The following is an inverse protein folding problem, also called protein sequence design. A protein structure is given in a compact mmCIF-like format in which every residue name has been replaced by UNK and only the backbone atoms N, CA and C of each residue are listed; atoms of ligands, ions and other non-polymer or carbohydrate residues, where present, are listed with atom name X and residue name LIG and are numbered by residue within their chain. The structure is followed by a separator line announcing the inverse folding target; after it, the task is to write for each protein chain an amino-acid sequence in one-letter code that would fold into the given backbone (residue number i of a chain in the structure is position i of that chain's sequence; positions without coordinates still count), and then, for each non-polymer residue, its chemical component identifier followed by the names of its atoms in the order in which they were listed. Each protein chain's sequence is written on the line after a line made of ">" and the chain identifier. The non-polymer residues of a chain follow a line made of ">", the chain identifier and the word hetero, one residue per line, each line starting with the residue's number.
data_IF_860221606122
#
_entry.id   IF_860221606122
#
_cell.length_a   1.000
_cell.length_b   1.000
_cell.length_c   1.000
_cell.angle_alpha   90.00
_cell.angle_beta   90.00
_cell.angle_gamma   90.00
#
_symmetry.space_group_name_H-M   'P 1'
#
loop_
_entity.id
_entity.type
_entity.pdbx_description
1 polymer ?
#
# COMPACT_ATOMS: atom_id res chain seq x y z
N UNK A 1 -35.59 -28.39 60.18
CA UNK A 1 -36.33 -27.50 58.89
C UNK A 1 -35.43 -25.84 58.98
N UNK A 2 -33.88 -26.50 58.01
CA UNK A 2 -32.98 -25.26 58.05
C UNK A 2 -33.34 -24.86 56.44
N UNK A 3 -33.73 -23.41 56.15
CA UNK A 3 -34.28 -22.73 55.45
C UNK A 3 -32.49 -22.30 54.53
N UNK A 4 -31.82 -22.93 53.55
CA UNK A 4 -30.75 -22.46 52.41
C UNK A 4 -31.53 -20.96 52.25
N UNK A 5 -30.67 -20.03 52.33
CA UNK A 5 -31.07 -18.61 51.54
C UNK A 5 -29.52 -18.20 51.20
N UNK A 6 -28.77 -18.88 50.13
CA UNK A 6 -27.72 -18.43 49.51
C UNK A 6 -27.94 -18.74 48.00
N UNK A 7 -26.95 -18.28 47.03
CA UNK A 7 -27.05 -18.83 45.62
C UNK A 7 -27.89 -17.94 44.25
N UNK A 8 -28.32 -17.21 44.63
CA UNK A 8 -29.17 -16.19 43.69
C UNK A 8 -28.46 -15.29 43.05
N UNK A 9 -27.57 -14.40 44.03
CA UNK A 9 -26.71 -13.33 43.50
C UNK A 9 -25.44 -13.57 42.72
N UNK A 10 -24.66 -14.38 42.30
CA UNK A 10 -23.75 -14.82 41.88
C UNK A 10 -23.65 -14.88 40.11
N UNK A 11 -24.73 -15.41 40.02
CA UNK A 11 -25.13 -15.72 38.68
C UNK A 11 -25.82 -14.40 37.68
N UNK A 12 -26.56 -13.56 38.44
CA UNK A 12 -26.88 -11.68 37.63
C UNK A 12 -25.68 -11.00 37.29
N UNK A 13 -24.61 -11.38 38.35
CA UNK A 13 -23.30 -10.22 37.98
C UNK A 13 -22.48 -10.89 36.61
N UNK A 14 -22.52 -12.37 36.68
CA UNK A 14 -21.72 -12.87 35.75
C UNK A 14 -22.43 -12.49 34.48
N UNK A 15 -23.74 -12.36 34.51
CA UNK A 15 -24.18 -11.96 33.25
C UNK A 15 -24.26 -11.08 32.51
N UNK A 16 -24.42 -9.85 33.62
CA UNK A 16 -24.45 -8.41 33.33
C UNK A 16 -22.47 -7.95 32.85
N UNK A 17 -21.72 -8.69 33.55
CA UNK A 17 -20.03 -8.92 33.33
C UNK A 17 -20.20 -9.23 31.75
N UNK A 18 -20.78 -10.55 31.57
CA UNK A 18 -20.34 -11.01 30.28
C UNK A 18 -21.56 -9.74 28.79
N UNK A 19 -22.53 -9.30 29.05
CA UNK A 19 -23.31 -8.57 28.14
C UNK A 19 -22.39 -7.20 27.99
N UNK A 20 -22.09 -6.57 29.15
CA UNK A 20 -20.61 -5.41 29.06
C UNK A 20 -19.47 -5.53 28.36
N UNK A 21 -19.16 -6.54 28.50
CA UNK A 21 -17.78 -6.83 27.60
C UNK A 21 -18.57 -7.51 26.15
N UNK A 22 -19.75 -7.93 26.25
CA UNK A 22 -20.38 -8.46 24.23
C UNK A 22 -20.49 -7.29 23.80
N UNK A 23 -20.88 -6.15 24.84
CA UNK A 23 -21.34 -4.53 24.35
C UNK A 23 -20.11 -3.82 24.05
N UNK A 24 -19.03 -3.71 25.17
CA UNK A 24 -17.90 -3.36 24.69
C UNK A 24 -16.90 -3.94 23.31
N UNK A 25 -17.28 -5.50 23.20
CA UNK A 25 -16.59 -5.80 21.96
C UNK A 25 -17.78 -5.36 20.47
N UNK A 26 -18.57 -5.08 21.03
CA UNK A 26 -19.78 -4.98 19.69
C UNK A 26 -19.67 -3.63 19.66
N UNK A 27 -19.19 -2.54 20.43
CA UNK A 27 -19.06 -1.06 19.78
C UNK A 27 -17.54 -0.23 19.41
N UNK A 28 -16.70 -1.76 19.17
CA UNK A 28 -15.26 -1.28 19.00
C UNK A 28 -15.38 -1.32 17.43
N UNK A 29 -16.28 -1.80 16.58
CA UNK A 29 -16.04 -2.01 15.28
C UNK A 29 -16.92 -1.15 14.53
N UNK A 30 -18.00 -0.08 14.87
CA UNK A 30 -19.16 0.06 14.29
C UNK A 30 -18.85 1.08 13.02
N UNK A 31 -17.85 1.34 13.27
CA UNK A 31 -17.10 2.93 12.31
C UNK A 31 -16.40 2.13 10.72
N UNK A 32 -15.74 0.43 11.15
CA UNK A 32 -15.57 -0.06 10.13
C UNK A 32 -16.13 -0.76 9.17
N UNK A 33 -16.12 -0.47 7.48
CA UNK A 33 -16.66 -0.69 6.86
C UNK A 33 -16.19 -1.86 5.62
N UNK A 34 -16.85 -2.31 4.88
CA UNK A 34 -15.96 -3.35 4.19
C UNK A 34 -16.68 -2.89 2.61
N UNK A 35 -15.99 -2.82 1.68
CA UNK A 35 -16.38 -2.82 -0.14
C UNK A 35 -16.03 -3.98 -0.54
N UNK A 36 -17.06 -4.34 -1.00
CA UNK A 36 -16.66 -5.42 -2.09
C UNK A 36 -16.12 -5.20 -3.24
N UNK A 37 -15.55 -5.73 -3.52
CA UNK A 37 -14.79 -5.49 -5.18
C UNK A 37 -15.11 -6.54 -6.26
N UNK A 38 -15.34 -6.32 -6.99
CA UNK A 38 -16.04 -7.78 -8.08
C UNK A 38 -14.64 -8.28 -8.74
N UNK A 39 -14.93 -9.48 -8.85
CA UNK A 39 -14.16 -10.48 -9.19
C UNK A 39 -13.71 -11.73 -8.44
N UNK A 40 -12.92 -12.23 -8.74
CA UNK A 40 -12.57 -13.60 -8.14
C UNK A 40 -11.07 -13.54 -8.11
N UNK A 41 -10.33 -12.97 -8.77
CA UNK A 41 -8.57 -12.76 -9.17
C UNK A 41 -8.07 -11.61 -8.98
N UNK A 42 -9.12 -10.83 -8.41
CA UNK A 42 -8.52 -8.88 -8.47
C UNK A 42 -6.79 -8.82 -7.05
N UNK A 43 -6.82 -9.44 -6.55
CA UNK A 43 -5.56 -9.51 -5.37
C UNK A 43 -5.72 -7.22 -5.37
N UNK A 44 -6.24 -6.81 -4.82
CA UNK A 44 -6.48 -5.90 -4.82
C UNK A 44 -4.93 -5.14 -4.12
N UNK A 45 -3.97 -4.23 -4.70
CA UNK A 45 -2.58 -3.72 -4.91
C UNK A 45 -2.92 -2.51 -4.32
N UNK A 46 -2.62 -1.51 -5.47
CA UNK A 46 -2.55 -0.40 -5.62
C UNK A 46 -4.24 0.43 -4.86
N UNK A 47 -4.14 1.68 -4.43
CA UNK A 47 -5.54 2.57 -3.72
C UNK A 47 -5.04 3.80 -4.18
N UNK A 48 -5.86 4.72 -4.55
CA UNK A 48 -6.08 6.11 -4.57
C UNK A 48 -7.18 6.78 -4.66
N UNK A 49 -7.22 8.24 -4.22
CA UNK A 49 -8.21 8.90 -3.93
C UNK A 49 -8.48 9.89 -5.02
N UNK A 50 -9.31 9.49 -6.29
CA UNK A 50 -9.42 11.14 -6.83
C UNK A 50 -9.85 12.61 -6.30
N UNK A 51 -9.97 13.51 -7.13
CA UNK A 51 -10.84 14.93 -6.96
C UNK A 51 -11.74 14.60 -6.17
N UNK A 52 -12.58 13.88 -6.87
CA UNK A 52 -14.05 13.76 -6.61
C UNK A 52 -14.59 12.97 -5.39
N UNK A 53 -13.66 12.38 -4.90
CA UNK A 53 -13.70 11.63 -3.94
C UNK A 53 -13.69 10.32 -4.09
N UNK A 54 -14.00 9.58 -5.25
CA UNK A 54 -13.83 8.32 -5.72
C UNK A 54 -13.01 7.70 -5.44
N UNK A 55 -12.69 6.51 -5.63
CA UNK A 55 -11.31 5.56 -5.14
C UNK A 55 -11.12 4.83 -6.34
N UNK A 56 -9.67 4.56 -7.03
CA UNK A 56 -9.50 3.70 -7.96
C UNK A 56 -8.29 2.46 -7.17
N UNK A 57 -8.63 1.44 -7.30
CA UNK A 57 -8.12 -0.11 -6.62
C UNK A 57 -8.13 -0.78 -8.12
N UNK A 58 -6.08 -0.92 -7.78
CA UNK A 58 -5.60 -1.69 -9.08
C UNK A 58 -5.20 -3.13 -8.61
N UNK A 59 -5.75 -4.36 -9.37
CA UNK A 59 -5.85 -5.59 -9.27
C UNK A 59 -3.79 -5.83 -9.70
N UNK A 60 -3.67 -6.47 -8.63
CA UNK A 60 -2.26 -7.60 -9.17
C UNK A 60 -2.24 -8.27 -9.63
N UNK A 61 -3.80 -9.44 -9.31
CA UNK A 61 -4.15 -10.93 -10.37
C UNK A 61 -4.40 -10.89 -11.40
N UNK A 62 -5.50 -9.31 -11.69
CA UNK A 62 -5.88 -9.27 -13.01
C UNK A 62 -6.09 -8.29 -13.63
N UNK A 63 -4.84 -7.21 -13.41
CA UNK A 63 -5.13 -6.34 -13.94
C UNK A 63 -5.89 -5.03 -13.99
N UNK A 64 -6.94 -5.51 -13.42
CA UNK A 64 -7.90 -4.48 -13.60
C UNK A 64 -7.69 -3.48 -12.85
N UNK A 65 -8.44 -2.09 -13.14
CA UNK A 65 -8.61 -1.21 -12.30
C UNK A 65 -9.90 -0.66 -11.84
N UNK A 66 -10.74 -0.88 -10.91
CA UNK A 66 -11.93 -0.39 -9.90
C UNK A 66 -12.16 0.90 -9.63
N UNK A 67 -12.98 1.25 -9.89
CA UNK A 67 -13.69 2.76 -9.39
C UNK A 67 -14.65 2.11 -8.59
N UNK A 68 -14.38 2.89 -6.83
CA UNK A 68 -15.31 2.75 -6.17
C UNK A 68 -16.07 4.34 -6.06
N UNK A 69 -17.18 4.67 -6.15
CA UNK A 69 -17.66 5.61 -6.57
C UNK A 69 -18.12 6.09 -4.74
N UNK A 70 -18.49 7.71 -4.70
CA UNK A 70 -19.58 7.99 -3.35
C UNK A 70 -19.90 7.36 -2.47
N UNK A 71 -20.53 6.84 -3.26
CA UNK A 71 -21.97 5.70 -2.90
C UNK A 71 -21.74 4.58 -2.76
N UNK A 72 -19.92 4.29 -3.19
CA UNK A 72 -19.58 2.79 -2.62
C UNK A 72 -19.90 1.91 -3.50
N UNK A 73 -20.51 2.24 -4.77
CA UNK A 73 -20.75 1.38 -5.90
C UNK A 73 -19.01 0.97 -6.48
N UNK A 74 -19.19 0.20 -6.97
CA UNK A 74 -17.83 -0.19 -7.64
C UNK A 74 -18.27 -0.94 -9.06
N UNK A 75 -17.47 -0.47 -9.75
CA UNK A 75 -17.50 -0.71 -11.28
C UNK A 75 -16.25 -0.55 -11.88
N UNK A 76 -15.68 -1.05 -13.14
CA UNK A 76 -14.49 -0.97 -13.92
C UNK A 76 -14.50 0.33 -14.06
N UNK A 77 -13.17 1.22 -13.75
CA UNK A 77 -12.34 2.21 -14.95
C UNK A 77 -11.35 1.55 -15.69
N UNK A 78 -11.08 0.48 -15.86
CA UNK A 78 -10.22 -0.46 -16.87
C UNK A 78 -10.64 -1.78 -16.35
N UNK A 79 -10.83 -2.30 -16.91
CA UNK A 79 -11.32 -3.99 -17.04
C UNK A 79 -10.13 -4.93 -17.09
N UNK A 80 -10.05 -6.04 -16.42
CA UNK A 80 -9.13 -6.79 -16.71
C UNK A 80 -8.68 -7.22 -18.56
N UNK A 81 -7.17 -7.19 -18.37
CA UNK A 81 -6.41 -7.37 -19.95
C UNK A 81 -6.95 -5.54 -20.80
N UNK A 82 -7.79 -4.47 -20.44
CA UNK A 82 -8.21 -3.81 -21.02
C UNK A 82 -6.75 -2.63 -21.07
N UNK A 83 -6.25 -2.29 -22.47
CA UNK A 83 -5.36 -1.81 -22.99
C UNK A 83 -3.96 -1.63 -22.63
N UNK A 84 -4.22 -3.12 -22.80
CA UNK A 84 -2.87 -4.19 -22.11
C UNK A 84 -2.24 -4.60 -20.72
N UNK A 85 -3.37 -3.65 -19.83
CA UNK A 85 -3.08 -3.91 -18.46
C UNK A 85 -2.85 -5.40 -17.80
N UNK A 86 -2.43 -5.97 -16.77
CA UNK A 86 -1.39 -7.05 -17.14
C UNK A 86 -1.62 -6.97 -15.70
N UNK A 87 -0.83 -5.75 -14.55
CA UNK A 87 -0.93 -6.36 -13.26
C UNK A 87 -1.04 -4.67 -12.54
N UNK A 88 -1.73 -3.91 -12.23
CA UNK A 88 -1.84 -2.72 -11.85
C UNK A 88 -1.60 -2.58 -10.35
N UNK A 89 -0.48 -1.88 -9.99
CA UNK A 89 0.20 -1.54 -8.73
C UNK A 89 -0.23 -0.18 -8.12
N UNK A 90 1.31 0.49 -7.80
CA UNK A 90 1.10 1.95 -7.51
C UNK A 90 0.56 2.79 -8.72
N UNK A 91 0.01 3.80 -8.13
CA UNK A 91 -0.81 4.99 -8.62
C UNK A 91 0.28 6.26 -8.29
N UNK A 92 -0.05 7.02 -9.67
CA UNK A 92 0.05 8.40 -8.74
C UNK A 92 -0.51 9.59 -9.60
N UNK A 93 -1.34 11.04 -9.21
CA UNK A 93 -2.10 11.70 -10.22
C UNK A 93 -1.57 12.98 -10.22
N UNK A 94 -1.63 13.25 -11.38
CA UNK A 94 -1.38 14.37 -12.02
C UNK A 94 -2.24 15.35 -12.27
N UNK A 95 -2.76 15.84 -11.30
CA UNK A 95 -3.93 16.44 -11.37
C UNK A 95 -4.09 17.59 -12.05
N UNK A 96 -2.73 18.41 -11.99
CA UNK A 96 -2.91 19.56 -13.24
C UNK A 96 -2.84 19.20 -14.52
N UNK A 97 -2.68 18.02 -14.97
CA UNK A 97 -2.82 18.07 -16.42
C UNK A 97 -3.99 16.64 -16.55
N UNK A 98 -4.76 16.54 -15.34
CA UNK A 98 -5.47 15.52 -15.48
C UNK A 98 -5.22 13.76 -15.97
N UNK A 99 -3.97 13.50 -15.31
CA UNK A 99 -3.43 12.37 -15.80
C UNK A 99 -3.32 11.28 -14.32
N UNK A 100 -3.74 10.12 -14.57
CA UNK A 100 -3.04 9.09 -13.76
C UNK A 100 -2.30 7.98 -14.05
N UNK A 101 -0.72 7.90 -13.44
CA UNK A 101 0.10 7.15 -13.72
C UNK A 101 -0.26 5.61 -13.07
N UNK A 102 -0.02 4.94 -13.73
CA UNK A 102 -0.51 3.42 -12.95
C UNK A 102 1.29 2.50 -13.50
N UNK A 103 2.02 2.15 -12.58
CA UNK A 103 3.01 0.72 -12.87
C UNK A 103 2.20 -0.57 -13.53
N UNK A 104 2.18 -0.59 -14.25
CA UNK A 104 1.95 -2.20 -15.07
C UNK A 104 3.37 -3.02 -15.22
N UNK A 105 2.86 -3.82 -14.56
CA UNK A 105 4.04 -5.31 -14.62
C UNK A 105 3.44 -6.56 -15.03
N UNK A 106 3.88 -7.30 -15.93
CA UNK A 106 4.16 -8.41 -16.03
C UNK A 106 5.25 -9.92 -15.85
N UNK A 107 4.41 -10.73 -15.02
CA UNK A 107 5.55 -11.91 -14.87
C UNK A 107 6.24 -12.59 -15.89
N UNK A 108 5.63 -12.49 -17.17
CA UNK A 108 6.06 -13.25 -18.64
C UNK A 108 5.62 -12.15 -19.90
N UNK A 109 6.38 -11.41 -20.14
CA UNK A 109 6.44 -10.24 -21.63
C UNK A 109 6.61 -11.49 -22.52
N UNK A 110 7.03 -10.94 -23.58
CA UNK A 110 6.74 -11.59 -24.87
C UNK A 110 8.22 -12.10 -24.58
N UNK A 111 8.84 -11.89 -24.33
CA UNK A 111 10.40 -12.26 -24.56
C UNK A 111 10.14 -13.50 -23.30
N UNK A 112 9.27 -13.54 -22.46
CA UNK A 112 9.30 -14.65 -21.05
C UNK A 112 10.01 -14.28 -20.08
N UNK A 113 10.58 -13.46 -20.00
CA UNK A 113 11.42 -11.90 -18.87
C UNK A 113 9.63 -11.60 -18.12
N UNK A 114 10.10 -11.31 -16.75
CA UNK A 114 9.24 -9.94 -16.53
C UNK A 114 9.70 -9.06 -16.90
N UNK A 115 8.55 -7.98 -17.09
CA UNK A 115 9.15 -6.39 -17.25
C UNK A 115 7.47 -5.79 -16.81
N UNK A 116 8.19 -4.25 -16.58
CA UNK A 116 7.39 -3.05 -16.23
C UNK A 116 7.64 -2.11 -17.33
N UNK A 117 6.27 -1.43 -17.29
CA UNK A 117 6.04 0.15 -18.23
C UNK A 117 4.81 0.76 -17.07
N UNK A 118 4.86 1.89 -17.82
CA UNK A 118 3.73 3.22 -17.42
C UNK A 118 2.97 2.86 -18.35
N UNK A 119 1.49 3.21 -17.36
CA UNK A 119 0.47 3.39 -18.36
C UNK A 119 -0.12 4.46 -17.65
N UNK A 120 -0.57 5.61 -18.70
CA UNK A 120 -0.69 7.28 -18.38
C UNK A 120 -2.11 7.37 -18.99
N UNK A 121 -3.29 7.33 -17.70
CA UNK A 121 -4.68 7.35 -17.99
C UNK A 121 -5.50 9.09 -17.79
N UNK A 122 -6.61 9.17 -18.89
CA UNK A 122 -7.68 10.40 -18.37
C UNK A 122 -8.14 9.76 -17.16
N UNK A 123 -7.77 10.17 -15.94
CA UNK A 123 -8.53 9.65 -14.63
C UNK A 123 -9.95 10.44 -14.48
N UNK A 124 -10.39 11.45 -15.36
CA UNK A 124 -11.55 11.15 -15.61
C UNK A 124 -12.56 10.55 -16.44
N UNK A 125 -12.18 10.36 -17.65
CA UNK A 125 -12.66 9.53 -18.34
C UNK A 125 -12.51 8.19 -18.75
N UNK A 126 -11.30 7.63 -17.76
CA UNK A 126 -10.51 6.17 -18.12
C UNK A 126 -10.48 5.95 -19.60
N UNK A 127 -9.76 7.15 -20.18
CA UNK A 127 -9.15 6.65 -21.60
C UNK A 127 -7.29 6.82 -21.37
N UNK A 128 -6.74 5.78 -22.07
CA UNK A 128 -5.55 5.69 -22.14
C UNK A 128 -4.68 6.50 -22.92
N UNK A 129 -3.92 7.66 -22.54
CA UNK A 129 -3.75 8.49 -23.01
C UNK A 129 -1.92 8.41 -23.71
N UNK A 130 -0.95 7.35 -22.94
CA UNK A 130 0.11 7.12 -23.29
C UNK A 130 0.80 5.56 -22.76
N UNK A 131 1.48 4.82 -23.15
CA UNK A 131 2.32 3.94 -22.76
C UNK A 131 4.33 4.16 -22.74
N UNK A 132 4.54 4.25 -21.57
CA UNK A 132 5.60 4.73 -21.20
C UNK A 132 6.82 3.54 -20.53
N UNK A 133 7.29 2.64 -21.25
CA UNK A 133 7.78 2.48 -23.09
C UNK A 133 6.34 1.74 -23.65
N UNK A 134 6.52 1.95 -24.67
CA UNK A 134 5.55 0.85 -25.20
C UNK A 134 5.64 -0.29 -25.29
N UNK A 135 7.34 -0.77 -25.33
CA UNK A 135 7.87 -2.19 -24.89
C UNK A 135 7.66 -2.73 -23.10
N UNK A 136 7.22 -3.65 -22.74
CA UNK A 136 7.93 -3.74 -21.40
C UNK A 136 9.41 -4.26 -21.41
N UNK A 137 10.07 -2.96 -19.89
CA UNK A 137 11.26 -2.94 -19.49
C UNK A 137 11.61 -4.15 -18.51
N UNK A 138 12.08 -5.02 -19.80
CA UNK A 138 12.81 -6.36 -18.97
C UNK A 138 13.68 -6.26 -17.90
N UNK A 139 12.95 -7.08 -16.88
CA UNK A 139 14.02 -7.16 -15.46
C UNK A 139 14.05 -6.22 -14.24
N UNK A 140 12.70 -5.15 -14.86
CA UNK A 140 12.26 -4.41 -13.91
C UNK A 140 10.62 -4.49 -13.78
N UNK A 141 10.69 -4.46 -11.98
CA UNK A 141 8.97 -4.36 -12.10
C UNK A 141 9.05 -3.57 -10.76
N UNK A 142 8.09 -1.93 -12.24
CA UNK A 142 7.55 -0.73 -11.61
C UNK A 142 6.53 -0.86 -10.65
N UNK A 143 7.07 -0.59 -9.06
CA UNK A 143 5.55 -0.71 -7.99
C UNK A 143 4.82 0.59 -7.50
N UNK A 144 5.73 1.34 -6.65
CA UNK A 144 5.12 2.73 -6.35
C UNK A 144 5.79 4.01 -7.02
N UNK A 145 4.52 4.73 -7.43
CA UNK A 145 4.78 6.27 -8.48
C UNK A 145 4.10 7.10 -7.20
N UNK A 146 5.47 7.84 -7.69
CA UNK A 146 5.17 9.79 -7.11
C UNK A 146 6.00 10.40 -8.42
N UNK A 147 5.56 11.72 -8.19
CA UNK A 147 5.93 12.43 -8.82
C UNK A 147 6.47 13.96 -8.11
N UNK A 148 7.24 14.62 -8.95
CA UNK A 148 7.61 15.95 -7.97
C UNK A 148 7.13 17.07 -9.19
N UNK A 149 7.08 18.09 -8.44
CA UNK A 149 6.58 19.50 -8.70
C UNK A 149 6.40 20.13 -10.45
N UNK A 150 7.31 19.43 -10.96
CA UNK A 150 7.86 19.76 -12.14
C UNK A 150 7.55 18.53 -13.81
N UNK A 151 6.37 17.55 -12.66
CA UNK A 151 5.48 16.52 -14.13
C UNK A 151 6.72 15.50 -14.60
N UNK A 152 7.70 15.26 -13.31
CA UNK A 152 8.88 14.29 -13.11
C UNK A 152 8.78 13.01 -12.29
N UNK A 153 7.70 11.69 -13.14
CA UNK A 153 7.36 10.68 -12.43
C UNK A 153 8.59 10.17 -11.80
N UNK A 154 8.59 9.23 -10.35
CA UNK A 154 9.43 8.56 -10.28
C UNK A 154 8.95 6.84 -9.46
N UNK A 155 9.48 5.95 -10.18
CA UNK A 155 8.99 4.35 -9.54
C UNK A 155 10.00 3.85 -8.82
N UNK A 156 9.44 2.60 -8.36
CA UNK A 156 10.69 1.80 -7.47
C UNK A 156 10.74 0.78 -8.38
N UNK A 157 11.91 -0.02 -8.35
CA UNK A 157 11.73 -1.13 -9.08
C UNK A 157 11.72 -2.39 -8.00
N UNK A 158 11.04 -2.85 -7.98
CA UNK A 158 11.12 -3.88 -6.64
C UNK A 158 12.39 -5.30 -6.72
N UNK A 159 12.41 -5.31 -7.99
CA UNK A 159 13.28 -6.44 -8.75
C UNK A 159 15.16 -6.07 -8.07
N UNK A 160 15.34 -4.68 -8.46
CA UNK A 160 16.41 -4.33 -8.58
C UNK A 160 16.77 -2.67 -7.48
N UNK A 161 18.08 -2.68 -7.53
CA UNK A 161 18.16 -1.29 -6.79
C UNK A 161 18.30 -0.05 -7.15
N UNK A 162 17.07 0.29 -7.71
CA UNK A 162 16.54 1.28 -9.01
C UNK A 162 14.93 1.78 -8.81
N UNK A 163 15.50 3.22 -9.02
CA UNK A 163 14.64 4.26 -9.42
C UNK A 163 14.52 4.49 -10.42
N UNK A 164 13.43 4.21 -11.28
CA UNK A 164 13.39 5.05 -12.50
C UNK A 164 12.51 6.05 -12.58
N UNK A 165 12.92 6.61 -13.74
CA UNK A 165 11.77 8.18 -14.04
C UNK A 165 11.44 8.19 -15.36
N UNK A 166 10.40 9.24 -15.22
CA UNK A 166 9.95 9.53 -16.61
C UNK A 166 9.15 11.26 -16.53
N UNK A 167 9.23 11.56 -17.55
CA UNK A 167 7.58 12.93 -17.79
C UNK A 167 6.96 12.14 -18.83
N UNK A 168 5.77 12.56 -19.39
CA UNK A 168 4.80 12.73 -19.76
C UNK A 168 5.42 12.66 -21.12
N UNK A 169 6.01 13.32 -21.57
CA UNK A 169 6.97 13.54 -22.97
C UNK A 169 8.02 12.72 -23.41
N UNK A 170 8.28 11.79 -22.63
CA UNK A 170 9.27 10.72 -22.19
C UNK A 170 8.98 9.72 -23.63
N UNK A 171 9.83 8.95 -24.05
CA UNK A 171 9.20 7.48 -25.35
C UNK A 171 9.84 5.99 -24.09
N UNK A 172 10.47 6.66 -23.11
CA UNK A 172 11.25 5.55 -22.47
C UNK A 172 11.42 6.19 -20.84
N UNK A 173 11.09 5.17 -19.58
CA UNK A 173 11.78 5.26 -18.35
C UNK A 173 13.28 4.89 -18.71
N UNK A 174 13.99 6.32 -17.85
CA UNK A 174 15.25 6.28 -17.33
C UNK A 174 15.33 5.91 -16.30
N UNK A 175 16.64 5.28 -15.65
CA UNK A 175 16.99 4.98 -14.71
C UNK A 175 17.07 6.21 -13.71
N UNK A 176 17.23 6.56 -12.67
CA UNK A 176 16.85 8.06 -12.33
C UNK A 176 18.42 7.87 -11.03
N UNK A 177 18.02 6.78 -10.41
CA UNK A 177 19.26 6.20 -9.39
C UNK A 177 19.60 5.05 -9.31
N UNK A 178 21.03 4.56 -9.17
CA UNK A 178 20.58 3.10 -8.59
C UNK A 178 21.85 2.70 -7.77
N UNK A 179 21.50 2.64 -6.48
CA UNK A 179 22.63 2.49 -4.97
C UNK A 179 21.98 1.16 -4.30
N UNK A 180 23.06 0.72 -3.86
CA UNK A 180 22.96 -0.73 -2.96
C UNK A 180 21.98 -0.57 -1.60
N UNK A 181 22.46 1.03 -0.96
CA UNK A 181 21.38 1.15 -0.07
C UNK A 181 19.77 0.77 -0.36
N UNK A 182 19.07 0.90 -1.93
CA UNK A 182 17.96 0.48 -2.19
C UNK A 182 17.53 -1.36 -2.25
N UNK A 183 18.65 -1.51 -2.06
CA UNK A 183 18.82 -3.22 -2.38
C UNK A 183 18.22 -4.17 -1.28
N UNK A 184 17.60 -5.13 -1.19
CA UNK A 184 16.92 -6.18 0.25
C UNK A 184 17.99 -6.38 0.01
N UNK A 185 18.46 -6.44 1.59
CA UNK A 185 19.81 -7.62 2.33
C UNK A 185 19.78 -8.78 2.02
N UNK A 186 18.37 -9.22 1.95
CA UNK A 186 18.32 -10.36 1.80
C UNK A 186 18.31 -11.55 0.12
N UNK A 187 19.20 -12.18 0.31
CA UNK A 187 19.93 -12.27 -1.41
C UNK A 187 19.18 -13.52 -2.21
N UNK A 188 18.25 -14.03 -0.75
CA UNK A 188 17.29 -15.48 -1.61
C UNK A 188 15.80 -14.55 -2.01
N UNK A 189 15.66 -13.65 -1.61
CA UNK A 189 13.59 -12.77 -2.02
C UNK A 189 14.24 -11.92 -3.19
N UNK A 190 13.78 -11.96 -4.11
CA UNK A 190 13.77 -10.88 -5.05
C UNK A 190 12.73 -9.44 -5.22
N UNK A 191 11.72 -9.48 -3.93
CA UNK A 191 11.34 -8.40 -3.70
C UNK A 191 11.77 -7.41 -2.74
N UNK A 192 12.31 -6.50 -2.92
CA UNK A 192 12.96 -5.21 -1.83
C UNK A 192 12.46 -3.66 -1.94
N UNK A 193 13.07 -2.78 -3.36
CA UNK A 193 12.34 -1.47 -2.97
C UNK A 193 11.03 -1.44 -3.40
N UNK A 194 10.57 -1.27 -2.55
CA UNK A 194 8.94 -0.83 -2.29
C UNK A 194 8.35 0.54 -2.66
N UNK A 195 7.52 0.99 -1.04
CA UNK A 195 6.96 1.74 -1.04
C UNK A 195 8.12 3.26 -1.08
N UNK A 196 7.16 4.08 -2.02
CA UNK A 196 7.73 5.23 -2.20
C UNK A 196 7.23 6.50 -2.65
N UNK A 197 7.40 7.58 -1.79
CA UNK A 197 6.85 8.83 -1.82
C UNK A 197 8.45 10.15 -1.87
N UNK A 198 7.43 11.37 -1.86
CA UNK A 198 8.18 12.22 -2.29
C UNK A 198 7.58 13.10 -0.88
N UNK A 199 8.90 13.62 -0.35
CA UNK A 199 8.99 14.67 1.08
C UNK A 199 7.88 16.09 0.63
N UNK A 200 7.11 16.34 0.93
CA UNK A 200 6.12 17.61 1.35
C UNK A 200 6.95 18.99 0.97
N UNK A 201 8.32 19.29 1.15
CA UNK A 201 9.03 20.28 1.03
C UNK A 201 9.43 20.27 -0.53
N UNK A 202 9.87 18.55 -1.39
CA UNK A 202 10.23 18.37 -2.89
C UNK A 202 11.50 18.38 -2.68
N UNK A 203 12.19 17.93 -1.44
CA UNK A 203 13.60 17.69 -1.96
C UNK A 203 14.29 16.09 -1.48
N UNK A 204 13.43 15.19 -1.24
CA UNK A 204 13.72 13.67 -1.33
C UNK A 204 12.35 13.01 -1.98
N UNK A 205 13.57 12.02 -2.22
CA UNK A 205 12.18 10.74 -2.18
C UNK A 205 12.61 9.79 -1.26
N UNK A 206 11.58 9.30 -0.30
CA UNK A 206 11.62 8.66 0.67
C UNK A 206 11.50 6.86 0.23
N UNK A 207 11.83 6.11 0.05
CA UNK A 207 11.72 4.56 -0.55
C UNK A 207 12.13 3.49 0.58
N UNK A 208 11.34 2.37 1.08
CA UNK A 208 11.49 1.76 1.55
C UNK A 208 11.70 0.76 0.76
N UNK A 209 12.87 -0.13 1.75
CA UNK A 209 13.20 -1.04 1.21
C UNK A 209 12.74 -2.13 2.26
N UNK A 210 11.81 -3.16 1.79
CA UNK A 210 10.87 -3.86 2.49
C UNK A 210 11.60 -5.46 2.83
N UNK A 211 11.20 -6.36 3.58
CA UNK A 211 11.41 -7.19 4.23
C UNK A 211 10.75 -8.04 4.69
N UNK A 212 9.66 -9.43 3.88
CA UNK A 212 8.59 -9.69 4.28
C UNK A 212 8.63 -10.73 4.87
N UNK A 213 10.37 -11.70 4.95
CA UNK A 213 10.08 -12.95 5.63
C UNK A 213 11.25 -12.53 6.94
N UNK A 214 11.51 -11.07 7.36
CA UNK A 214 11.89 -11.15 8.53
C UNK A 214 11.14 -9.75 9.30
N UNK A 215 10.40 -10.13 10.08
CA UNK A 215 9.99 -8.91 11.50
C UNK A 215 11.00 -7.63 11.59
N UNK A 216 10.73 -6.65 11.65
CA UNK A 216 11.90 -5.41 11.63
C UNK A 216 13.19 -5.37 10.92
N UNK A 217 12.92 -5.84 9.41
CA UNK A 217 14.33 -6.01 8.62
C UNK A 217 13.90 -5.02 7.49
N UNK A 218 12.84 -4.52 7.51
CA UNK A 218 12.49 -3.16 6.88
C UNK A 218 13.57 -1.72 6.99
N UNK A 219 13.83 -1.19 6.05
CA UNK A 219 14.52 0.09 6.06
C UNK A 219 13.85 1.29 5.37
N UNK A 220 14.05 2.73 6.11
CA UNK A 220 13.86 3.82 5.07
C UNK A 220 14.96 4.02 4.70
N UNK A 221 14.83 4.68 3.43
CA UNK A 221 16.31 5.46 2.27
C UNK A 221 15.85 6.47 2.03
N UNK A 222 16.79 7.86 2.47
CA UNK A 222 16.09 9.10 1.51
C UNK A 222 16.84 8.90 0.39
N UNK A 223 16.54 9.48 -0.87
CA UNK A 223 17.26 10.21 -2.14
C UNK A 223 17.22 11.75 -2.55
N UNK A 224 18.19 12.88 -2.30
CA UNK A 224 18.05 13.89 -2.67
C UNK A 224 17.61 14.31 -4.23
N UNK A 225 16.73 15.01 -4.90
CA UNK A 225 15.93 14.88 -6.28
C UNK A 225 17.51 15.36 -7.00
N UNK A 226 18.21 16.60 -5.97
CA UNK A 226 18.77 17.14 -7.15
C UNK A 226 20.56 16.46 -6.92
N UNK A 227 20.60 15.91 -5.90
CA UNK A 227 22.33 15.60 -6.24
C UNK A 227 22.17 13.88 -5.83
N UNK A 228 20.80 13.13 -6.33
CA UNK A 228 20.32 11.94 -6.40
C UNK A 228 21.40 11.06 -5.39
N UNK A 229 21.55 11.65 -4.29
CA UNK A 229 22.56 10.93 -3.30
C UNK A 229 21.70 10.42 -2.25
N UNK A 230 21.77 8.74 -2.20
CA UNK A 230 21.40 8.14 -1.17
C UNK A 230 21.55 8.22 0.00
N UNK A 231 20.79 8.12 0.64
CA UNK A 231 20.93 7.96 2.26
C UNK A 231 20.28 7.28 3.85
N UNK A 232 20.84 6.16 4.13
CA UNK A 232 19.71 5.28 5.28
C UNK A 232 18.99 6.78 5.55
N UNK A 233 17.13 6.58 6.54
CA UNK A 233 17.06 7.07 7.54
C UNK A 233 17.32 6.24 9.19
N UNK A 234 17.99 6.87 9.90
CA UNK A 234 17.90 5.89 11.52
C UNK A 234 16.02 6.68 11.82
N UNK A 235 15.52 4.76 11.78
CA UNK A 235 14.47 4.54 12.86
C UNK A 235 14.73 4.96 14.07
N UNK A 236 13.62 5.46 14.91
CA UNK A 236 13.59 5.49 16.59
C UNK A 236 11.86 4.80 16.51
N UNK A 237 12.65 4.57 18.13
CA UNK A 237 11.10 4.09 18.94
C UNK A 237 11.47 2.40 18.32
N UNK A 238 12.35 1.75 19.87
CA UNK A 238 13.05 0.66 19.26
C UNK A 238 11.60 -0.72 18.92
N UNK A 239 10.53 -0.42 20.00
CA UNK A 239 9.50 -1.76 19.34
C UNK A 239 8.97 -1.85 18.15
N UNK A 240 8.43 -0.14 17.94
CA UNK A 240 8.16 0.00 16.32
C UNK A 240 9.63 -0.35 15.34
N UNK A 241 10.66 -0.18 15.07
CA UNK A 241 11.67 -0.11 14.48
C UNK A 241 12.11 -1.48 14.56
N UNK A 242 12.00 -2.41 15.52
CA UNK A 242 11.96 -3.64 15.92
C UNK A 242 10.67 -4.43 14.90
N UNK A 243 9.80 -3.73 14.64
CA UNK A 243 8.74 -4.47 14.03
C UNK A 243 8.18 -4.00 12.49
N UNK A 244 9.31 -3.12 11.80
CA UNK A 244 8.78 -2.79 10.50
C UNK A 244 9.26 -3.09 9.56
N UNK A 245 8.61 -3.80 8.94
CA UNK A 245 9.57 -5.18 7.90
C UNK A 245 9.36 -4.60 6.58
N UNK A 246 9.13 -2.95 6.79
CA UNK A 246 8.84 -2.19 5.28
C UNK A 246 7.61 -1.52 4.76
N UNK A 247 7.59 -0.55 4.20
CA UNK A 247 6.16 -0.35 3.27
C UNK A 247 5.78 -0.87 2.80
N UNK A 248 4.68 -1.28 1.83
CA UNK A 248 4.14 -1.03 0.30
C UNK A 248 4.03 0.31 0.48
N UNK A 249 2.64 0.22 0.22
CA UNK A 249 2.01 2.20 0.13
C UNK A 249 2.28 2.28 1.25
N UNK A 250 2.31 4.23 0.64
CA UNK A 250 2.78 4.92 1.41
C UNK A 250 2.57 6.60 1.30
N UNK A 251 2.54 7.38 2.26
CA UNK A 251 2.19 8.80 1.60
C UNK A 251 2.30 10.17 2.95
N UNK A 252 2.36 10.95 2.61
CA UNK A 252 2.33 11.98 3.58
C UNK A 252 1.27 12.84 3.78
N UNK A 253 0.75 12.81 5.01
CA UNK A 253 -0.73 13.27 5.72
C UNK A 253 -0.54 14.11 7.05
N UNK A 254 -0.52 15.11 6.68
CA UNK A 254 -0.10 16.42 7.90
C UNK A 254 1.00 16.09 8.69
N UNK A 255 2.47 15.78 7.38
CA UNK A 255 3.54 16.07 7.98
C UNK A 255 4.12 14.61 8.60
N UNK A 256 2.84 13.56 8.74
CA UNK A 256 3.90 12.58 8.90
C UNK A 256 3.56 11.46 7.77
N UNK A 257 4.43 10.86 7.62
CA UNK A 257 4.37 9.85 6.40
C UNK A 257 3.87 8.77 7.14
N UNK A 258 2.60 8.08 6.32
CA UNK A 258 1.48 6.96 6.47
C UNK A 258 2.19 5.56 5.73
N UNK A 259 2.18 4.37 6.48
CA UNK A 259 2.86 3.48 6.10
C UNK A 259 1.89 2.03 5.86
N UNK A 260 1.91 1.28 5.50
CA UNK A 260 1.28 -0.03 5.02
C UNK A 260 2.06 -1.24 5.20
N UNK A 261 2.62 -1.71 6.62
CA UNK A 261 3.58 -2.34 6.41
C UNK A 261 3.55 -4.21 5.96
N UNK A 262 4.31 -4.52 4.88
CA UNK A 262 4.19 -5.46 4.53
C UNK A 262 3.89 -6.90 5.46
N UNK A 263 4.75 -6.98 6.84
CA UNK A 263 4.42 -7.77 7.70
C UNK A 263 3.28 -6.96 8.55
N UNK A 264 2.00 -7.28 8.26
CA UNK A 264 0.88 -6.72 8.95
C UNK A 264 0.23 -7.64 10.13
N UNK A 265 1.21 -8.83 10.39
CA UNK A 265 1.10 -9.18 12.15
C UNK A 265 1.81 -8.66 12.92
N UNK A 266 2.70 -7.41 12.53
CA UNK A 266 3.37 -7.06 13.83
C UNK A 266 2.67 -5.56 13.62
N UNK A 267 1.72 -5.55 13.26
CA UNK A 267 1.22 -3.90 12.84
C UNK A 267 1.20 -3.69 11.48
N UNK A 268 -0.32 -3.62 10.89
CA UNK A 268 -0.70 -3.28 9.08
C UNK A 268 -0.23 -1.84 9.09
N UNK A 269 -0.85 -0.94 10.09
CA UNK A 269 0.05 0.65 9.67
C UNK A 269 1.02 1.17 10.47
N UNK A 270 1.65 1.76 9.67
CA UNK A 270 2.82 3.01 10.66
C UNK A 270 2.84 4.15 10.44
N UNK A 271 2.80 5.31 11.43
CA UNK A 271 3.37 6.20 11.00
C UNK A 271 4.70 6.70 11.26
N UNK A 272 5.54 7.74 10.65
CA UNK A 272 6.80 8.20 11.20
C UNK A 272 6.73 9.73 11.07
N UNK A 273 6.67 10.11 12.24
CA UNK A 273 7.64 11.74 11.93
C UNK A 273 8.97 11.86 11.50
N UNK A 274 9.17 12.90 11.04
CA UNK A 274 10.86 12.99 10.54
C UNK A 274 11.25 14.55 11.17
N UNK A 275 12.95 14.25 11.72
CA UNK A 275 13.45 15.94 11.90
C UNK A 275 13.30 16.68 10.44
N UNK A 276 13.55 17.73 10.68
CA UNK A 276 13.62 18.82 9.45
C UNK A 276 14.22 18.20 8.25
N UNK A 277 15.25 17.97 7.99
CA UNK A 277 16.25 16.61 7.25
C UNK A 277 15.58 15.64 6.57
N UNK A 278 15.03 14.83 7.38
CA UNK A 278 14.47 13.68 7.01
C UNK A 278 15.60 12.74 7.16
N UNK A 279 16.46 12.83 7.53
CA UNK A 279 17.60 12.05 8.15
C UNK A 279 17.12 11.07 9.09
N UNK A 280 16.08 10.92 9.93
CA UNK A 280 15.63 10.61 11.11
C UNK A 280 14.24 10.28 10.89
N UNK A 281 13.40 9.11 11.71
CA UNK A 281 12.28 9.01 11.44
C UNK A 281 11.75 8.20 13.01
N UNK A 282 10.99 9.00 13.37
CA UNK A 282 10.25 8.18 14.88
C UNK A 282 8.82 7.47 14.38
N UNK A 283 9.00 6.01 14.43
CA UNK A 283 7.65 5.44 14.63
C UNK A 283 6.96 4.84 15.72
N UNK A 284 5.82 4.99 14.70
CA UNK A 284 4.54 4.25 15.54
C UNK A 284 3.83 3.39 15.13
N UNK A 285 3.07 2.17 15.85
CA UNK A 285 2.47 1.04 15.39
C UNK A 285 0.88 1.77 15.60
N UNK A 286 0.17 1.94 14.38
CA UNK A 286 -1.55 2.11 14.76
C UNK A 286 -2.03 1.30 14.63
N UNK A 287 -2.23 0.25 15.60
CA UNK A 287 -2.56 -1.39 15.85
C UNK A 287 -3.87 -0.97 16.35
N UNK A 288 -4.65 0.08 16.73
CA UNK A 288 -5.97 0.08 16.93
C UNK A 288 -7.20 -0.83 15.87
N UNK A 289 -6.91 -1.24 14.87
CA UNK A 289 -8.23 -1.90 14.00
C UNK A 289 -7.01 -3.01 12.84
N UNK A 290 -5.90 -3.32 13.95
CA UNK A 290 -5.18 -4.19 13.49
C UNK A 290 -6.00 -5.92 12.75
N UNK A 291 -7.17 -5.88 13.46
CA UNK A 291 -7.65 -7.22 12.99
C UNK A 291 -8.95 -7.10 11.76
N UNK A 292 -8.54 -6.31 11.60
CA UNK A 292 -9.38 -5.78 9.89
C UNK A 292 -8.78 -5.76 8.60
N UNK A 293 -7.89 -5.81 9.06
CA UNK A 293 -6.32 -6.11 7.86
C UNK A 293 -6.12 -7.42 7.39
N UNK A 294 -5.78 -7.96 6.49
CA UNK A 294 -5.20 -9.09 5.66
C UNK A 294 -4.93 -8.90 4.33
N UNK A 295 -2.91 -9.11 4.68
CA UNK A 295 -2.24 -8.89 4.04
C UNK A 295 -2.21 -7.63 2.98
N UNK A 296 -2.28 -6.21 3.93
CA UNK A 296 -3.00 -4.78 2.82
C UNK A 296 -1.98 -4.41 2.24
N UNK A 297 -1.85 -3.75 1.59
CA UNK A 297 -0.94 -3.18 0.56
C UNK A 297 -0.46 -1.91 0.55
N UNK A 298 -1.77 -1.42 -0.15
CA UNK A 298 -1.81 0.15 -0.27
C UNK A 298 -3.48 0.93 0.70
N UNK A 299 -2.97 2.22 1.20
CA UNK A 299 -4.00 2.93 1.45
C UNK A 299 -4.54 4.35 0.97
N UNK A 300 -5.58 4.41 1.18
CA UNK A 300 -5.87 6.06 0.54
C UNK A 300 -6.50 6.63 1.28
N UNK A 301 -6.89 8.14 1.47
CA UNK A 301 -7.62 8.66 2.27
C UNK A 301 -8.85 9.15 1.66
N UNK A 302 -10.45 9.29 2.38
CA UNK A 302 -11.29 9.80 1.51
C UNK A 302 -12.58 10.17 2.81
N UNK A 303 -12.52 11.24 3.02
CA UNK A 303 -13.96 11.60 3.63
C UNK A 303 -13.42 11.31 4.91
N UNK A 304 -12.49 11.75 5.26
CA UNK A 304 -11.97 11.50 7.10
C UNK A 304 -11.23 9.74 7.41
N UNK A 305 -11.64 8.67 6.38
CA UNK A 305 -10.88 7.67 6.73
C UNK A 305 -10.42 7.19 6.16
N UNK A 306 -9.79 6.16 6.62
CA UNK A 306 -8.61 5.45 5.83
C UNK A 306 -9.19 3.97 4.94
N UNK A 307 -9.29 4.27 3.82
CA UNK A 307 -9.30 2.96 3.09
C UNK A 307 -8.26 1.83 2.53
N UNK A 308 -8.25 0.97 3.14
CA UNK A 308 -7.22 -0.25 2.71
C UNK A 308 -7.40 -1.20 1.92
N UNK A 309 -6.95 -1.74 1.35
CA UNK A 309 -7.04 -2.64 0.25
C UNK A 309 -6.55 -4.29 1.14
N UNK A 310 -7.51 -5.52 1.07
CA UNK A 310 -6.90 -6.38 1.67
C UNK A 310 -6.55 -7.16 1.02
N UNK A 311 -5.52 -7.32 0.13
CA UNK A 311 -4.46 -8.10 -0.82
C UNK A 311 -4.79 -9.53 -1.21
N UNK A 312 -4.45 -10.40 0.22
CA UNK A 312 -4.42 -11.73 0.34
C UNK A 312 -3.48 -11.93 -0.59
N UNK A 313 -2.22 -11.21 -1.06
CA UNK A 313 -1.18 -11.50 -2.03
C UNK A 313 -0.45 -12.78 -1.25
N UNK A 314 -0.52 -13.43 0.02
CA UNK A 314 0.10 -14.32 0.31
C UNK A 314 -0.60 -15.88 0.18
N UNK A 315 -1.44 -15.81 -0.68
CA UNK A 315 -2.13 -16.91 -1.71
C UNK A 315 -1.28 -17.19 -3.31
N UNK A 316 -0.64 -16.21 -3.62
CA UNK A 316 0.16 -15.85 -4.70
C UNK A 316 1.34 -15.70 -4.62
N UNK A 317 2.06 -14.77 -3.90
CA UNK A 317 3.13 -14.89 -3.94
C UNK A 317 3.92 -15.29 -2.87
N UNK A 318 5.22 -15.68 -2.71
CA UNK A 318 5.85 -16.12 -1.77
C UNK A 318 6.36 -15.43 -1.08
N UNK A 319 5.78 -16.13 0.36
CA UNK A 319 6.15 -14.73 1.89
C UNK A 319 6.16 -16.07 2.78
N UNK A 320 7.22 -16.09 3.68
CA UNK A 320 7.47 -16.97 5.49
C UNK A 320 6.18 -17.69 5.64
N UNK A 321 5.37 -16.77 5.77
CA UNK A 321 3.76 -17.46 6.07
C UNK A 321 2.94 -17.59 5.46
N UNK A 322 3.24 -17.48 4.08
CA UNK A 322 2.70 -17.56 3.02
C UNK A 322 1.81 -18.77 2.54
N UNK A 323 0.37 -18.80 1.90
CA UNK A 323 -0.30 -19.91 1.87
C UNK A 323 -0.61 -20.26 0.36
N UNK A 324 0.45 -20.41 -0.66
CA UNK A 324 0.84 -20.23 -2.45
C UNK A 324 -0.36 -21.24 -2.44
N UNK A 325 -0.74 -20.88 -3.72
CA UNK A 325 -2.01 -22.23 -4.00
C UNK A 325 -3.25 -22.47 -3.21
N UNK A 326 -3.45 -21.81 -2.30
CA UNK A 326 -4.51 -21.93 -1.17
C UNK A 326 -5.43 -20.69 -2.20
N UNK A 327 -6.71 -21.26 -1.62
CA UNK A 327 -8.06 -20.22 -2.38
C UNK A 327 -8.39 -19.12 -1.56
N UNK A 328 -8.28 -17.43 -1.96
CA UNK A 328 -8.61 -16.08 -1.02
C UNK A 328 -10.03 -16.09 -0.57
N UNK A 329 -10.24 -15.61 0.28
CA UNK A 329 -11.25 -15.32 0.94
C UNK A 329 -12.16 -14.47 0.24
N UNK A 330 -13.02 -14.82 -0.84
CA UNK A 330 -13.86 -13.89 -1.12
C UNK A 330 -15.46 -13.37 -1.27
N UNK A 331 -16.13 -12.31 -1.28
CA UNK A 331 -15.12 -11.20 -2.44
C UNK A 331 -13.98 -10.26 -1.70
N UNK A 332 -12.86 -10.39 -2.62
CA UNK A 332 -12.22 -9.60 -1.83
C UNK A 332 -12.15 -7.99 -1.70
N UNK A 333 -11.97 -7.16 -0.74
CA UNK A 333 -12.28 -6.31 -0.30
C UNK A 333 -11.52 -4.99 0.26
N UNK A 334 -11.80 -3.71 0.03
CA UNK A 334 -11.32 -2.45 0.69
C UNK A 334 -12.02 -2.46 1.95
N UNK A 335 -11.17 -2.18 3.05
CA UNK A 335 -11.93 -1.53 4.32
C UNK A 335 -11.61 -0.39 4.51
N UNK A 336 -12.76 0.27 5.47
CA UNK A 336 -12.21 1.76 6.06
C UNK A 336 -12.45 1.74 7.39
N UNK A 337 -11.52 2.57 8.39
CA UNK A 337 -11.66 2.84 9.52
C UNK A 337 -11.32 4.09 9.74
N UNK A 338 -12.06 4.79 10.37
CA UNK A 338 -11.81 6.64 10.87
C UNK A 338 -10.49 7.02 11.38
N UNK A 339 -9.84 7.44 10.24
CA UNK A 339 -8.15 8.47 10.14
C UNK A 339 -8.19 9.03 12.21
N UNK A 340 -9.20 9.94 12.48
CA UNK A 340 -8.82 10.10 13.39
C UNK A 340 -8.56 9.45 14.64
N UNK A 341 -9.54 8.32 14.71
CA UNK A 341 -9.01 7.32 15.45
C UNK A 341 -8.00 6.15 15.69
N UNK A 342 -7.71 5.81 14.23
CA UNK A 342 -6.30 5.43 14.18
C UNK A 342 -5.27 6.22 14.19
N UNK A 343 -4.93 7.28 14.14
CA UNK A 343 -4.07 8.61 14.33
C UNK A 343 -4.08 8.61 16.33
N UNK A 344 -4.85 8.57 16.94
CA UNK A 344 -4.39 8.63 18.67
C UNK A 344 -3.24 7.89 18.56
#
# INVERSE_FOLDING_TARGET
>A
MKNSKTYIVGLFLSLLFLNEMYSQANQKDKDVNYIALDGSSVFPEGIITLPNNDLLVGGFGDGSIQRIDKDNKVSNFSKPGENGMVIAVGFHLDTKNNRLWVANFNFKTESGNPGSQFKVFDYTTGKLLKTIPEKFIEGAFFNEVTMDPNGRVYVSDTFGPKIWSATFESTNADVFVTDELLKNPSADQPFGLNGLTITPDNKYLIASVMNRTIKGGGTLVRVDLSSKKVSSIKLKNDQAASSFSGSDGMFFYKGQLLMVNVYSSAGAIFTAAFNKDYSTATLQIRDKYQSVYDRPTASAIRNGKLYTVNSQLNHIIDDKDGKINTPPLLPFKVVNVPLADLLK
#
